data_IF_884425138199
#
_entry.id   IF_884425138199
#
_cell.length_a   1.000
_cell.length_b   1.000
_cell.length_c   1.000
_cell.angle_alpha   90.00
_cell.angle_beta   90.00
_cell.angle_gamma   90.00
#
_symmetry.space_group_name_H-M   'P 1'
#
loop_
_entity.id
_entity.type
_entity.pdbx_description
1 polymer ?
#
# COMPACT_ATOMS: atom_id res chain seq x y z
N UNK A 1 14.48 35.78 -7.02
CA UNK A 1 13.23 34.78 -6.17
C UNK A 1 13.35 34.50 -5.13
N UNK A 2 12.31 34.91 -4.25
CA UNK A 2 12.24 34.75 -2.63
C UNK A 2 11.63 33.10 -2.74
N UNK A 3 12.05 32.86 -1.30
CA UNK A 3 11.67 31.46 -0.67
C UNK A 3 10.20 31.03 -1.23
N UNK A 4 9.32 32.34 -0.58
CA UNK A 4 7.55 31.85 -0.81
C UNK A 4 7.42 31.62 -2.53
N UNK A 5 8.02 32.76 -3.24
CA UNK A 5 7.49 32.21 -4.91
C UNK A 5 8.36 30.96 -5.32
N UNK A 6 9.88 30.32 -5.20
CA UNK A 6 9.89 29.45 -5.20
C UNK A 6 9.40 28.28 -4.88
N UNK A 7 9.61 28.26 -3.55
CA UNK A 7 8.03 27.04 -3.05
C UNK A 7 6.92 26.49 -3.59
N UNK A 8 6.25 28.03 -4.46
CA UNK A 8 5.06 28.13 -4.87
C UNK A 8 5.54 27.24 -6.42
N UNK A 9 6.01 27.72 -6.95
CA UNK A 9 6.62 27.05 -8.33
C UNK A 9 6.44 25.63 -8.60
N UNK A 10 7.56 25.27 -7.54
CA UNK A 10 7.54 23.45 -7.26
C UNK A 10 6.40 23.03 -7.25
N UNK A 11 5.56 23.88 -5.91
CA UNK A 11 4.04 23.20 -5.77
C UNK A 11 3.08 23.21 -7.03
N UNK A 12 2.96 24.01 -7.51
CA UNK A 12 2.94 24.36 -8.96
C UNK A 12 3.11 23.24 -10.23
N UNK A 13 4.18 22.32 -10.06
CA UNK A 13 4.61 21.01 -10.83
C UNK A 13 4.38 20.15 -9.90
N UNK A 14 3.79 19.41 -8.56
CA UNK A 14 2.83 18.66 -8.33
C UNK A 14 1.59 18.56 -8.63
N UNK A 15 1.34 17.53 -9.48
CA UNK A 15 -0.13 17.59 -9.58
C UNK A 15 -0.88 16.29 -9.21
N UNK A 16 -0.41 15.44 -8.53
CA UNK A 16 -0.82 14.25 -7.65
C UNK A 16 -1.71 14.49 -6.69
N UNK A 17 -2.78 14.09 -6.46
CA UNK A 17 -3.81 14.86 -5.38
C UNK A 17 -4.12 16.48 -5.40
N UNK A 18 -4.38 16.55 -6.70
CA UNK A 18 -5.49 17.23 -7.28
C UNK A 18 -6.67 17.91 -6.69
N UNK A 19 -7.45 16.60 -6.26
CA UNK A 19 -8.89 16.27 -5.28
C UNK A 19 -8.88 16.22 -4.33
N UNK A 20 -9.93 16.69 -3.78
CA UNK A 20 -10.53 16.70 -2.17
C UNK A 20 -10.67 15.00 -2.20
N UNK A 21 -11.07 14.12 -2.92
CA UNK A 21 -11.92 12.61 -2.29
C UNK A 21 -11.43 11.64 -3.57
N UNK A 22 -10.71 10.55 -3.59
CA UNK A 22 -10.36 9.94 -3.94
C UNK A 22 -10.70 8.26 -4.02
N UNK A 23 -11.01 7.52 -5.13
CA UNK A 23 -11.38 6.13 -5.01
C UNK A 23 -10.31 5.14 -4.69
N UNK A 24 -10.52 4.13 -4.11
CA UNK A 24 -9.33 3.01 -3.86
C UNK A 24 -8.72 2.49 -4.72
N UNK A 25 -9.36 2.31 -5.95
CA UNK A 25 -8.71 2.51 -7.36
C UNK A 25 -7.81 3.44 -8.20
N UNK A 26 -8.16 4.52 -7.57
CA UNK A 26 -7.52 5.60 -7.81
C UNK A 26 -6.42 6.00 -7.07
N UNK A 27 -6.38 5.45 -5.66
CA UNK A 27 -5.36 5.80 -4.41
C UNK A 27 -3.77 5.61 -4.89
N UNK A 28 -3.63 4.26 -5.30
CA UNK A 28 -2.59 3.73 -5.73
C UNK A 28 -1.38 4.88 -7.16
N UNK A 29 -2.70 4.52 -7.80
CA UNK A 29 -2.30 5.39 -9.36
C UNK A 29 -1.63 6.95 -8.55
N UNK A 30 -2.41 7.87 -8.08
CA UNK A 30 -2.00 9.16 -7.42
C UNK A 30 -0.97 8.87 -6.29
N UNK A 31 -0.50 7.83 -5.41
CA UNK A 31 0.52 7.42 -4.68
C UNK A 31 1.62 7.50 -5.70
N UNK A 32 1.92 6.83 -6.93
CA UNK A 32 2.86 6.28 -7.38
C UNK A 32 3.08 7.47 -8.12
N UNK A 33 1.85 8.26 -8.64
CA UNK A 33 2.08 9.99 -9.46
C UNK A 33 2.85 10.88 -8.50
N UNK A 34 2.28 11.04 -7.33
CA UNK A 34 3.15 11.74 -6.15
C UNK A 34 4.75 11.44 -6.26
N UNK A 35 4.95 9.95 -5.67
CA UNK A 35 6.66 9.78 -5.82
C UNK A 35 7.02 10.32 -6.69
N UNK A 36 6.56 9.98 -8.04
CA UNK A 36 7.54 9.91 -9.51
C UNK A 36 7.69 11.58 -9.58
N UNK A 37 7.22 12.44 -9.15
CA UNK A 37 6.79 13.60 -9.32
C UNK A 37 7.90 14.69 -8.50
N UNK A 38 7.67 13.97 -7.26
CA UNK A 38 8.56 14.35 -6.56
C UNK A 38 10.06 14.02 -7.12
N UNK A 39 10.24 12.83 -7.12
CA UNK A 39 11.52 12.30 -7.49
C UNK A 39 12.06 12.99 -8.58
N UNK A 40 11.54 13.17 -10.15
CA UNK A 40 11.65 14.03 -11.05
C UNK A 40 12.25 15.32 -10.84
N UNK A 41 11.30 16.24 -9.85
CA UNK A 41 11.84 17.49 -9.24
C UNK A 41 13.37 17.34 -8.75
N UNK A 42 13.59 16.50 -8.09
CA UNK A 42 14.86 16.19 -6.96
C UNK A 42 15.59 15.98 -7.57
N UNK A 43 15.54 15.07 -8.58
CA UNK A 43 16.93 14.59 -9.17
C UNK A 43 16.98 15.30 -11.08
N UNK A 44 16.01 16.32 -11.37
CA UNK A 44 16.19 16.37 -13.06
C UNK A 44 15.98 14.86 -13.69
N UNK A 45 14.81 15.23 -14.39
CA UNK A 45 14.50 13.89 -15.13
C UNK A 45 15.61 12.78 -15.99
N UNK A 46 16.52 13.95 -16.32
CA UNK A 46 17.29 12.44 -16.68
C UNK A 46 18.08 11.92 -16.37
N UNK A 47 18.06 11.69 -14.83
CA UNK A 47 18.75 10.56 -13.69
C UNK A 47 18.01 10.20 -13.04
N UNK A 48 16.63 9.97 -13.17
CA UNK A 48 15.16 9.49 -12.38
C UNK A 48 15.58 8.39 -13.89
N UNK A 49 15.33 8.33 -14.76
CA UNK A 49 15.35 7.17 -16.13
C UNK A 49 16.70 6.06 -15.56
N UNK A 50 17.36 6.64 -14.69
CA UNK A 50 18.36 5.23 -14.93
C UNK A 50 18.27 4.01 -13.57
N UNK A 51 17.67 5.15 -12.66
CA UNK A 51 17.17 3.59 -11.06
C UNK A 51 15.95 3.73 -10.66
N UNK A 52 15.28 2.81 -10.29
CA UNK A 52 13.92 3.13 -9.38
C UNK A 52 14.17 3.74 -8.20
N UNK A 53 14.52 4.95 -8.47
CA UNK A 53 14.59 6.10 -7.11
C UNK A 53 13.07 6.13 -6.52
N UNK A 54 13.33 5.97 -5.10
CA UNK A 54 12.03 6.26 -4.21
C UNK A 54 12.18 7.95 -3.19
N UNK A 55 10.83 7.39 -2.92
CA UNK A 55 10.95 8.67 -1.93
C UNK A 55 12.42 8.39 -1.10
N UNK A 56 12.52 7.33 -0.14
CA UNK A 56 13.63 7.10 0.35
C UNK A 56 14.92 7.78 -0.23
N UNK A 57 15.28 7.52 -1.52
CA UNK A 57 16.31 8.32 -2.24
C UNK A 57 16.26 9.58 -2.11
N UNK A 58 15.06 10.39 -2.21
CA UNK A 58 14.75 11.71 -1.40
C UNK A 58 15.09 12.16 -0.78
N UNK A 59 14.62 11.29 0.57
CA UNK A 59 14.65 11.58 1.48
C UNK A 59 16.22 12.22 2.09
N UNK A 60 17.32 10.70 1.94
CA UNK A 60 18.61 10.64 1.91
C UNK A 60 19.37 12.17 0.97
N UNK A 61 19.03 12.08 -0.41
CA UNK A 61 18.89 13.29 -1.06
C UNK A 61 19.01 14.66 0.06
N UNK A 62 18.29 15.26 0.23
CA UNK A 62 17.79 15.91 0.97
C UNK A 62 18.55 16.43 2.63
N UNK A 63 18.89 15.06 3.17
CA UNK A 63 19.45 15.14 4.63
C UNK A 63 20.91 15.46 4.08
N UNK A 64 21.28 15.16 2.96
CA UNK A 64 22.74 15.62 2.27
C UNK A 64 22.82 16.81 2.22
N UNK A 65 22.15 17.16 1.77
CA UNK A 65 22.09 18.77 0.72
C UNK A 65 21.65 19.62 2.40
N UNK A 66 20.89 19.26 3.60
CA UNK A 66 20.87 20.03 4.53
C UNK A 66 22.10 20.32 5.82
N UNK A 67 22.68 19.07 5.60
CA UNK A 67 24.15 18.85 6.31
C UNK A 67 24.97 19.69 5.87
N UNK A 68 25.09 19.86 3.91
CA UNK A 68 26.16 20.65 3.31
C UNK A 68 25.61 21.98 3.63
N UNK A 69 24.59 22.47 4.12
CA UNK A 69 23.86 24.02 4.64
C UNK A 69 24.08 24.45 5.77
N UNK A 70 24.99 23.20 6.87
CA UNK A 70 24.93 23.15 8.34
C UNK A 70 23.44 23.41 8.94
N UNK A 71 22.94 22.75 8.65
CA UNK A 71 21.31 22.49 8.83
C UNK A 71 20.31 23.71 8.93
N UNK A 72 20.31 24.38 7.75
CA UNK A 72 19.53 25.40 7.00
C UNK A 72 18.07 25.24 7.28
N UNK A 73 17.74 24.05 7.48
CA UNK A 73 16.17 23.31 6.75
C UNK A 73 15.25 22.58 8.36
N UNK A 74 16.72 22.20 9.22
CA UNK A 74 16.12 20.77 10.14
C UNK A 74 14.67 20.81 10.14
N UNK A 75 14.27 21.22 10.93
CA UNK A 75 12.61 21.16 11.12
C UNK A 75 12.03 21.18 9.67
N UNK A 76 12.24 21.39 8.71
CA UNK A 76 11.27 20.94 7.60
C UNK A 76 11.61 19.65 7.36
N UNK A 77 12.96 19.29 7.14
CA UNK A 77 13.72 18.07 7.10
C UNK A 77 12.86 17.05 7.83
N UNK A 78 13.09 17.72 9.12
CA UNK A 78 12.46 16.35 10.25
C UNK A 78 10.65 15.71 9.68
N UNK A 79 10.23 16.88 9.69
CA UNK A 79 8.38 16.51 8.87
C UNK A 79 8.55 15.59 8.14
N UNK A 80 9.36 16.25 6.75
CA UNK A 80 9.31 15.46 5.42
C UNK A 80 9.57 14.07 5.36
N UNK A 81 11.08 13.81 6.17
CA UNK A 81 11.20 12.39 6.81
C UNK A 81 10.06 11.56 6.83
N UNK A 82 9.45 12.32 8.37
CA UNK A 82 8.38 11.39 9.03
C UNK A 82 7.11 11.06 8.06
N UNK A 83 6.64 11.83 7.23
CA UNK A 83 5.52 12.21 6.22
C UNK A 83 6.09 10.89 4.86
N UNK A 84 6.91 11.97 4.82
CA UNK A 84 7.94 10.77 3.22
C UNK A 84 7.36 9.33 3.85
N UNK A 85 8.19 8.26 5.36
CA UNK A 85 7.80 7.56 5.43
C UNK A 85 6.18 6.97 5.77
N UNK A 86 5.65 7.63 6.06
CA UNK A 86 3.99 7.34 6.06
C UNK A 86 3.06 7.09 4.99
N UNK A 87 4.02 8.07 3.83
CA UNK A 87 3.49 7.95 2.80
C UNK A 87 4.35 6.54 1.83
N UNK A 88 5.41 6.35 1.59
CA UNK A 88 5.99 5.03 1.37
C UNK A 88 5.55 4.19 2.02
N UNK A 89 5.41 3.90 3.20
CA UNK A 89 4.28 3.02 3.95
C UNK A 89 3.06 2.36 3.37
N UNK A 90 1.93 3.50 3.02
CA UNK A 90 1.18 3.23 2.14
C UNK A 90 1.41 2.73 1.08
N UNK A 91 2.00 3.77 0.06
CA UNK A 91 2.47 2.92 -1.26
C UNK A 91 3.03 1.13 -0.59
N UNK A 92 3.75 1.01 -0.13
CA UNK A 92 4.06 -0.43 -0.07
C UNK A 92 3.07 -1.53 0.52
N UNK A 93 2.05 -0.76 1.13
CA UNK A 93 0.69 -1.57 2.17
C UNK A 93 -0.60 -1.90 0.54
N UNK A 94 -0.77 -0.47 -0.48
CA UNK A 94 -1.20 -0.59 -1.26
C UNK A 94 -1.14 -1.67 -2.56
N UNK A 95 0.58 -1.55 -2.29
CA UNK A 95 0.90 -2.91 -3.66
C UNK A 95 0.66 -3.99 -3.14
N UNK A 96 1.29 -3.99 -2.04
CA UNK A 96 1.10 -5.32 -1.18
C UNK A 96 -0.43 -5.89 -1.13
N UNK A 97 -1.35 -5.12 -0.85
CA UNK A 97 -2.94 -5.57 -0.99
C UNK A 97 -3.24 -5.86 -2.38
N UNK A 98 -2.78 -4.99 -3.10
CA UNK A 98 -3.45 -5.76 -4.43
C UNK A 98 -2.50 -6.71 -5.27
N UNK A 99 -1.66 -7.08 -4.62
CA UNK A 99 -0.93 -7.86 -5.47
C UNK A 99 -1.83 -9.34 -4.45
N UNK A 100 -2.37 -8.90 -3.30
CA UNK A 100 -2.78 -10.37 -2.54
C UNK A 100 -4.49 -10.25 -3.18
N UNK A 101 -5.14 -9.44 -3.25
CA UNK A 101 -6.39 -9.42 -3.82
C UNK A 101 -5.95 -10.05 -5.59
N UNK A 102 -5.56 -9.93 -6.57
CA UNK A 102 -5.38 -10.67 -7.55
C UNK A 102 -5.22 -11.87 -7.16
N UNK A 103 -4.16 -12.37 -6.33
CA UNK A 103 -3.96 -13.91 -6.59
C UNK A 103 -5.46 -14.64 -5.78
N UNK A 104 -6.09 -13.91 -5.09
CA UNK A 104 -7.55 -14.63 -4.48
C UNK A 104 -8.62 -14.63 -5.47
N UNK A 105 -8.73 -13.43 -6.00
CA UNK A 105 -9.34 -13.34 -7.42
C UNK A 105 -9.37 -14.50 -8.62
N UNK A 106 -8.04 -14.17 -9.25
CA UNK A 106 -8.03 -15.40 -9.95
C UNK A 106 -8.39 -16.86 -9.25
N UNK A 107 -7.89 -17.17 -8.66
CA UNK A 107 -8.27 -18.42 -7.51
C UNK A 107 -10.18 -18.27 -7.92
N UNK A 108 -10.80 -17.08 -7.51
CA UNK A 108 -11.86 -17.42 -7.07
C UNK A 108 -12.70 -17.24 -9.07
N UNK A 109 -11.94 -17.02 -10.04
CA UNK A 109 -12.50 -16.96 -10.89
C UNK A 109 -12.38 -18.46 -11.80
N UNK A 110 -11.53 -19.24 -11.30
CA UNK A 110 -11.69 -20.87 -11.39
C UNK A 110 -12.48 -21.34 -10.60
N UNK A 111 -13.07 -20.77 -9.74
CA UNK A 111 -14.17 -22.25 -9.34
C UNK A 111 -14.87 -22.66 -10.47
N UNK A 112 -14.98 -24.29 -9.86
CA UNK A 112 -15.97 -25.33 -10.54
C UNK A 112 -16.81 -25.37 -10.13
N UNK A 113 -17.59 -24.73 -9.52
CA UNK A 113 -19.18 -24.85 -9.08
C UNK A 113 -19.72 -23.60 -9.94
N UNK A 114 -20.96 -23.64 -10.48
CA UNK A 114 -22.25 -22.64 -10.39
C UNK A 114 -21.81 -21.19 -9.52
N UNK A 115 -21.26 -20.09 -9.88
CA UNK A 115 -20.69 -18.87 -8.93
C UNK A 115 -20.65 -17.73 -9.98
N UNK A 116 -20.78 -16.43 -8.89
CA UNK A 116 -20.80 -15.04 -9.02
C UNK A 116 -19.84 -14.91 -8.04
N UNK A 117 -19.00 -14.08 -8.23
CA UNK A 117 -18.29 -13.10 -7.78
C UNK A 117 -18.11 -11.57 -7.72
N UNK A 118 -18.43 -10.79 -6.42
CA UNK A 118 -17.98 -9.40 -6.88
C UNK A 118 -17.27 -9.03 -5.69
N UNK A 119 -16.46 -8.25 -6.01
CA UNK A 119 -15.28 -7.91 -5.66
C UNK A 119 -15.04 -6.29 -5.19
N UNK A 120 -14.61 -6.37 -4.24
CA UNK A 120 -14.46 -4.55 -3.77
C UNK A 120 -15.58 -4.18 -3.82
N UNK A 121 -17.03 -4.61 -2.86
CA UNK A 121 -17.80 -3.99 -2.44
C UNK A 121 -17.94 -3.02 -1.11
N UNK A 122 -18.37 -2.02 -2.07
CA UNK A 122 -18.73 -0.70 -0.39
C UNK A 122 -20.13 -0.89 -0.41
N UNK A 123 -20.74 -1.08 1.12
CA UNK A 123 -21.62 -0.58 1.48
C UNK A 123 -22.18 0.39 2.25
N UNK A 124 -23.43 0.77 2.52
CA UNK A 124 -23.99 1.91 3.05
C UNK A 124 -25.23 1.89 3.76
N UNK A 125 -25.47 1.19 4.44
CA UNK A 125 -26.76 1.32 5.04
C UNK A 125 -26.84 2.31 6.62
N UNK A 126 -28.01 3.13 6.92
CA UNK A 126 -28.33 4.09 8.11
C UNK A 126 -26.60 4.65 8.43
N UNK A 127 -26.16 5.06 7.55
CA UNK A 127 -24.82 5.98 8.07
C UNK A 127 -23.68 4.98 8.37
N UNK A 128 -23.81 3.46 8.37
CA UNK A 128 -22.97 2.36 8.41
C UNK A 128 -22.65 2.59 7.03
N UNK A 129 -21.04 2.17 7.18
CA UNK A 129 -20.35 1.71 5.63
C UNK A 129 -19.48 1.08 5.70
N UNK A 130 -19.39 -0.35 5.28
CA UNK A 130 -18.14 -1.32 5.66
C UNK A 130 -18.33 -1.97 3.70
N UNK A 131 -16.30 -2.29 3.60
CA UNK A 131 -16.07 -2.45 2.49
C UNK A 131 -15.99 -4.27 2.85
N UNK A 132 -16.23 -5.04 1.36
CA UNK A 132 -16.12 -6.47 1.00
C UNK A 132 -15.02 -6.68 0.40
N UNK A 133 -13.94 -7.63 0.36
CA UNK A 133 -13.32 -7.62 -0.40
C UNK A 133 -13.81 -8.50 -1.40
N UNK A 134 -14.37 -9.80 -1.44
CA UNK A 134 -15.23 -10.11 -2.14
C UNK A 134 -16.76 -10.57 -1.47
N UNK A 135 -17.68 -10.85 -2.18
CA UNK A 135 -18.71 -12.09 -1.99
C UNK A 135 -18.72 -12.68 -2.90
N UNK A 136 -19.17 -14.23 -2.96
CA UNK A 136 -18.88 -15.31 -3.38
C UNK A 136 -20.53 -15.99 -3.30
N UNK A 137 -21.09 -15.67 -4.15
CA UNK A 137 -22.11 -16.69 -4.53
C UNK A 137 -21.98 -17.78 -5.37
N UNK A 138 -23.14 -18.86 -4.55
CA UNK A 138 -23.26 -20.22 -4.94
C UNK A 138 -24.11 -20.48 -4.91
N UNK A 139 -24.50 -21.36 -5.44
CA UNK A 139 -25.97 -22.59 -5.83
C UNK A 139 -26.22 -22.76 -3.94
N UNK A 140 -25.15 -22.91 -3.01
CA UNK A 140 -25.23 -24.20 -1.78
C UNK A 140 -24.90 -22.40 -0.67
N UNK A 141 -24.74 -21.36 -0.70
CA UNK A 141 -24.23 -20.20 0.16
C UNK A 141 -23.69 -19.67 -0.23
N UNK A 142 -23.62 -18.14 0.39
CA UNK A 142 -22.41 -16.99 0.10
C UNK A 142 -21.41 -16.98 1.16
N UNK A 143 -20.50 -16.27 0.45
CA UNK A 143 -19.35 -16.66 1.02
C UNK A 143 -18.91 -14.96 1.45
N UNK A 144 -18.74 -14.14 2.83
CA UNK A 144 -17.80 -13.16 2.53
C UNK A 144 -16.40 -13.55 2.49
N UNK A 145 -15.79 -13.10 2.41
CA UNK A 145 -14.07 -13.49 2.27
C UNK A 145 -13.32 -12.34 2.13
N UNK A 146 -12.72 -12.14 3.47
CA UNK A 146 -11.62 -11.12 3.92
C UNK A 146 -10.13 -11.58 3.49
N UNK A 147 -9.38 -10.71 2.53
CA UNK A 147 -8.29 -10.94 2.38
C UNK A 147 -6.74 -10.75 2.68
N UNK A 148 -6.29 -11.31 3.28
CA UNK A 148 -4.41 -11.02 4.43
C UNK A 148 -3.31 -11.52 2.97
N UNK A 149 -2.88 -9.78 3.52
CA UNK A 149 -1.36 -10.46 2.50
C UNK A 149 -0.41 -10.34 3.93
N UNK A 150 -0.45 -10.97 5.01
CA UNK A 150 0.50 -10.86 5.67
C UNK A 150 1.59 -11.46 5.69
N UNK A 151 3.22 -11.07 5.98
CA UNK A 151 4.56 -11.68 5.83
C UNK A 151 4.67 -11.89 7.55
N UNK A 152 3.53 -11.78 8.48
CA UNK A 152 3.79 -12.31 10.06
C UNK A 152 2.48 -13.81 10.18
N UNK A 153 3.21 -14.45 11.14
CA UNK A 153 2.56 -15.38 11.63
C UNK A 153 0.92 -14.25 12.10
N UNK A 154 -0.51 -15.13 12.13
CA UNK A 154 -1.19 -14.41 12.45
C UNK A 154 -1.58 -15.12 13.64
N UNK A 155 -2.65 -14.79 14.99
CA UNK A 155 -3.13 -15.14 15.38
C UNK A 155 -4.23 -14.74 15.85
N UNK A 156 -5.56 -15.54 16.19
CA UNK A 156 -7.21 -14.77 16.18
C UNK A 156 -7.53 -15.52 17.70
N UNK A 157 -7.81 -14.86 18.57
CA UNK A 157 -8.33 -15.13 19.93
C UNK A 157 -10.17 -15.72 19.83
N UNK A 158 -10.13 -16.06 20.88
CA UNK A 158 -12.00 -16.36 20.95
C UNK A 158 -12.84 -15.38 20.97
N UNK A 159 -12.44 -14.01 21.25
CA UNK A 159 -13.04 -13.14 21.17
C UNK A 159 -13.28 -12.27 19.77
N UNK A 160 -12.06 -12.38 18.76
CA UNK A 160 -11.76 -11.75 17.22
C UNK A 160 -10.93 -11.19 17.05
N UNK A 161 -10.53 -11.19 18.31
CA UNK A 161 -9.19 -10.10 18.09
C UNK A 161 -8.15 -10.75 16.83
N UNK A 162 -7.54 -9.58 16.41
CA UNK A 162 -6.85 -10.00 14.99
C UNK A 162 -5.24 -9.52 15.49
N UNK A 163 -4.32 -10.70 15.93
CA UNK A 163 -2.82 -10.11 15.78
C UNK A 163 -1.78 -10.49 15.25
N UNK A 164 -0.90 -9.68 14.61
CA UNK A 164 0.02 -10.28 13.50
C UNK A 164 1.36 -10.56 15.05
N UNK A 165 1.87 -11.46 14.63
CA UNK A 165 3.38 -12.18 15.55
C UNK A 165 4.29 -12.01 14.93
N UNK A 166 5.04 -11.90 15.66
CA UNK A 166 7.04 -10.97 14.89
C UNK A 166 7.75 -10.95 15.92
N UNK A 167 8.69 -10.64 16.29
CA UNK A 167 9.20 -9.92 17.71
C UNK A 167 8.59 -9.65 18.55
N UNK A 168 7.48 -9.18 18.29
CA UNK A 168 6.58 -8.85 19.08
C UNK A 168 5.13 -8.61 18.78
N UNK A 169 4.26 -9.61 19.35
CA UNK A 169 2.72 -9.31 18.96
C UNK A 169 2.34 -8.15 18.88
N UNK A 170 1.15 -8.13 17.74
CA UNK A 170 0.77 -6.48 17.02
C UNK A 170 -0.55 -6.47 16.93
N UNK A 171 -1.59 -5.53 17.92
CA UNK A 171 -3.09 -6.14 17.51
C UNK A 171 -3.13 -5.23 16.21
N UNK A 172 -4.01 -5.83 15.41
CA UNK A 172 -4.75 -5.03 14.52
C UNK A 172 -5.86 -4.88 14.33
N UNK A 173 -6.70 -4.93 15.61
CA UNK A 173 -8.14 -4.68 15.89
C UNK A 173 -8.85 -6.32 15.59
N UNK A 174 -10.11 -5.88 16.07
CA UNK A 174 -11.88 -7.24 15.98
C UNK A 174 -12.28 -7.56 14.39
N UNK A 175 -11.52 -8.73 13.88
CA UNK A 175 -11.61 -9.09 12.62
C UNK A 175 -12.92 -9.47 12.69
N UNK A 176 -13.47 -10.20 13.75
CA UNK A 176 -14.88 -10.68 14.37
C UNK A 176 -16.28 -9.40 14.45
N UNK A 177 -15.74 -8.32 14.33
CA UNK A 177 -16.80 -7.29 15.08
C UNK A 177 -16.91 -6.86 13.01
N UNK A 178 -15.61 -6.52 12.59
CA UNK A 178 -15.65 -6.30 11.07
C UNK A 178 -16.51 -7.60 10.17
N UNK A 179 -16.12 -8.44 10.62
CA UNK A 179 -16.77 -9.50 10.07
C UNK A 179 -18.44 -9.24 10.21
N UNK A 180 -18.96 -9.35 11.18
CA UNK A 180 -20.41 -9.28 11.77
C UNK A 180 -21.09 -7.73 11.16
N UNK A 181 -20.13 -6.46 11.09
CA UNK A 181 -20.85 -5.71 10.27
C UNK A 181 -20.98 -5.74 9.06
N UNK A 182 -20.13 -6.27 8.34
CA UNK A 182 -20.37 -6.70 6.46
C UNK A 182 -21.36 -7.80 6.50
N UNK A 183 -21.36 -8.89 7.34
CA UNK A 183 -22.51 -9.95 6.96
C UNK A 183 -23.70 -9.11 7.46
N UNK A 184 -23.93 -8.53 8.38
CA UNK A 184 -25.06 -7.45 8.94
C UNK A 184 -25.81 -6.20 7.58
N UNK A 185 -24.78 -6.03 7.03
CA UNK A 185 -25.00 -4.75 5.93
C UNK A 185 -25.22 -5.68 4.54
N UNK A 186 -24.70 -6.99 4.61
CA UNK A 186 -25.12 -7.86 3.26
C UNK A 186 -26.51 -8.30 3.15
N UNK A 187 -26.94 -8.41 4.75
CA UNK A 187 -28.18 -9.05 5.09
C UNK A 187 -29.01 -8.44 4.78
N UNK A 188 -28.98 -6.87 5.10
CA UNK A 188 -29.93 -5.79 4.62
C UNK A 188 -30.23 -5.67 3.09
N UNK A 189 -29.24 -5.74 2.35
CA UNK A 189 -29.00 -6.00 1.19
C UNK A 189 -30.03 -7.46 0.45
N UNK A 190 -29.24 -8.49 0.61
CA UNK A 190 -30.40 -9.68 0.47
C UNK A 190 -31.96 -9.21 0.82
N UNK A 191 -32.16 -9.11 2.22
CA UNK A 191 -33.54 -8.98 2.63
C UNK A 191 -34.52 -8.15 1.53
N UNK A 192 -34.01 -6.70 1.03
CA UNK A 192 -34.66 -5.99 -0.24
C UNK A 192 -34.67 -6.74 -1.26
N UNK A 193 -34.20 -7.48 -1.40
CA UNK A 193 -34.52 -8.54 -2.64
C UNK A 193 -35.31 -9.80 -2.33
N UNK A 194 -35.98 -9.73 -1.18
CA UNK A 194 -36.57 -10.78 -0.92
C UNK A 194 -35.71 -12.47 -0.88
N UNK A 195 -34.88 -12.43 -0.41
CA UNK A 195 -34.17 -13.55 0.22
C UNK A 195 -33.62 -13.37 1.40
N UNK A 196 -34.86 -14.38 1.56
CA UNK A 196 -34.97 -14.97 3.47
C UNK A 196 -34.07 -15.52 3.73
N UNK A 197 -33.19 -15.79 4.99
CA UNK A 197 -32.34 -16.27 5.77
C UNK A 197 -31.06 -16.61 5.04
N UNK A 198 -30.34 -16.13 3.80
CA UNK A 198 -29.48 -16.87 3.61
C UNK A 198 -28.24 -17.60 4.27
N UNK A 199 -27.98 -18.74 3.66
CA UNK A 199 -26.93 -19.17 4.91
C UNK A 199 -25.53 -18.06 4.22
N UNK A 200 -24.37 -17.29 4.77
CA UNK A 200 -24.23 -16.57 4.92
C UNK A 200 -22.18 -17.14 5.52
N UNK A 201 -21.24 -17.40 4.94
CA UNK A 201 -20.02 -17.95 5.74
C UNK A 201 -19.15 -17.33 5.72
N UNK A 202 -18.44 -16.71 6.85
CA UNK A 202 -17.30 -15.84 7.09
C UNK A 202 -15.75 -16.55 6.68
N UNK A 203 -15.51 -16.13 5.69
CA UNK A 203 -13.89 -16.50 5.71
C UNK A 203 -12.67 -15.97 5.39
N UNK A 204 -11.43 -15.43 6.41
CA UNK A 204 -10.27 -14.98 6.14
C UNK A 204 -9.43 -15.66 5.33
N UNK A 205 -8.71 -15.42 4.37
CA UNK A 205 -8.03 -15.77 3.39
C UNK A 205 -6.54 -15.46 3.43
N UNK A 206 -5.28 -16.09 3.51
CA UNK A 206 -4.16 -15.85 3.73
C UNK A 206 -3.30 -15.92 2.64
N UNK A 207 -2.79 -15.01 1.52
CA UNK A 207 -2.45 -14.90 0.20
C UNK A 207 -0.57 -15.18 0.28
N UNK A 208 0.15 -15.64 1.47
CA UNK A 208 1.39 -16.41 2.03
C UNK A 208 1.34 -17.61 2.44
N UNK A 209 1.76 -18.73 1.71
CA UNK A 209 1.50 -19.78 2.50
C UNK A 209 2.82 -20.40 3.50
N UNK A 210 3.51 -19.32 3.67
CA UNK A 210 4.43 -19.57 4.50
C UNK A 210 4.23 -19.14 5.81
N UNK A 211 2.87 -18.48 6.30
CA UNK A 211 2.78 -17.91 7.69
C UNK A 211 1.52 -19.50 8.67
N UNK A 212 2.25 -18.90 9.61
CA UNK A 212 1.60 -19.64 10.46
C UNK A 212 -0.06 -19.21 10.96
N UNK A 213 -1.10 -20.01 11.05
CA UNK A 213 -2.51 -19.18 11.38
C UNK A 213 -2.70 -19.84 12.26
N UNK A 214 -3.06 -19.53 13.25
CA UNK A 214 -4.10 -19.92 14.96
C UNK A 214 -5.28 -18.91 14.92
N UNK A 215 -6.20 -19.65 14.41
CA UNK A 215 -7.60 -19.41 14.95
C UNK A 215 -8.41 -19.75 15.84
N UNK A 216 -8.65 -19.18 16.64
CA UNK A 216 -9.81 -19.96 18.28
C UNK A 216 -11.31 -18.98 18.37
N UNK A 217 -11.31 -18.17 17.08
CA UNK A 217 -12.45 -17.71 16.65
C UNK A 217 -13.16 -18.54 15.62
N UNK A 218 -14.70 -19.19 16.16
CA UNK A 218 -15.36 -20.06 15.46
C UNK A 218 -16.03 -19.99 14.48
N UNK A 219 -16.31 -18.35 14.32
CA UNK A 219 -17.66 -18.45 13.53
C UNK A 219 -16.61 -17.68 12.12
N UNK A 220 -15.46 -17.67 11.68
CA UNK A 220 -14.31 -17.37 10.64
C UNK A 220 -13.92 -18.74 10.63
N UNK A 221 -13.97 -18.80 9.30
CA UNK A 221 -13.09 -19.77 9.12
C UNK A 221 -11.89 -19.45 8.02
N UNK A 222 -10.53 -19.50 8.83
CA UNK A 222 -9.39 -19.26 8.42
C UNK A 222 -8.72 -20.16 7.02
N UNK A 223 -8.30 -20.01 5.85
CA UNK A 223 -7.49 -20.46 4.84
C UNK A 223 -6.59 -19.82 4.09
N UNK A 224 -5.59 -20.99 3.51
CA UNK A 224 -4.54 -20.34 2.30
C UNK A 224 -5.73 -19.79 1.14
N UNK A 225 -5.12 -19.32 0.51
CA UNK A 225 -5.87 -18.77 -0.94
C UNK A 225 -5.58 -19.94 -1.76
N UNK A 226 -4.90 -20.61 -1.98
CA UNK A 226 -4.97 -21.78 -2.87
C UNK A 226 -5.89 -22.69 -2.28
N UNK A 227 -6.65 -23.24 -1.42
CA UNK A 227 -7.30 -24.42 -0.44
C UNK A 227 -8.63 -23.44 -0.75
N UNK A 228 -8.96 -22.09 -1.02
CA UNK A 228 -10.23 -20.98 -0.98
C UNK A 228 -11.42 -21.91 -1.80
N UNK A 229 -10.91 -22.13 -2.99
CA UNK A 229 -12.02 -22.26 -4.44
C UNK A 229 -12.22 -23.93 -3.92
N UNK A 230 -11.28 -24.74 -3.32
CA UNK A 230 -11.68 -26.31 -2.73
C UNK A 230 -12.70 -26.43 -1.89
N UNK A 231 -12.97 -25.28 -0.48
CA UNK A 231 -13.34 -25.14 0.82
C UNK A 231 -14.73 -24.42 0.03
N UNK A 232 -15.19 -24.19 -0.89
CA UNK A 232 -16.20 -23.23 -1.66
C UNK A 232 -16.83 -24.41 -2.33
N UNK A 233 -15.88 -25.05 -3.75
CA UNK A 233 -16.78 -26.08 -3.54
C UNK A 233 -17.23 -27.76 -3.24
N UNK A 234 -16.68 -27.90 -1.84
CA UNK A 234 -16.87 -28.93 -1.30
C UNK A 234 -17.94 -28.95 -0.40
N UNK A 235 -18.05 -27.12 0.26
CA UNK A 235 -19.24 -26.50 0.71
C UNK A 235 -20.52 -27.69 0.76
N UNK A 236 -20.84 -28.22 1.49
CA UNK A 236 -22.41 -28.83 1.49
C UNK A 236 -23.90 -27.87 2.46
N UNK A 237 -24.44 -27.79 1.96
CA UNK A 237 -25.91 -26.55 2.58
C UNK A 237 -26.93 -27.77 2.12
N UNK A 238 -28.09 -27.62 3.04
CA UNK A 238 -29.89 -27.73 2.51
C UNK A 238 -30.39 -27.01 1.56
N UNK A 239 -29.45 -25.72 2.10
CA UNK A 239 -29.98 -24.47 0.85
C UNK A 239 -29.97 -25.01 -0.53
N UNK A 240 -30.20 -24.05 -1.57
CA UNK A 240 -30.36 -24.02 -2.94
C UNK A 240 -30.56 -23.01 -3.44
N UNK A 241 -29.72 -22.47 -4.51
CA UNK A 241 -30.63 -21.12 -4.78
C UNK A 241 -29.72 -21.41 -6.44
N UNK A 242 -31.13 -21.23 -7.38
CA UNK A 242 -31.11 -20.92 -8.72
C UNK A 242 -29.96 -20.28 -9.23
N UNK A 243 -29.68 -20.04 -10.55
CA UNK A 243 -29.34 -19.11 -11.05
C UNK A 243 -29.58 -17.63 -10.93
N UNK A 244 -31.31 -17.62 -11.20
CA UNK A 244 -32.03 -16.50 -11.32
C UNK A 244 -31.91 -15.89 -9.96
N UNK A 245 -31.58 -16.90 -8.83
CA UNK A 245 -31.57 -16.66 -7.70
C UNK A 245 -30.51 -15.60 -7.07
N UNK A 246 -29.36 -15.62 -8.12
CA UNK A 246 -28.10 -15.58 -7.64
C UNK A 246 -27.73 -14.16 -8.46
N UNK A 247 -28.53 -13.95 -9.49
CA UNK A 247 -28.28 -12.31 -10.25
C UNK A 247 -29.53 -11.74 -9.33
N UNK A 248 -30.37 -12.10 -8.39
CA UNK A 248 -31.14 -10.93 -8.04
C UNK A 248 -30.56 -10.67 -6.45
N UNK A 249 -29.85 -11.75 -5.88
CA UNK A 249 -28.77 -11.02 -5.15
C UNK A 249 -27.91 -10.32 -5.32
N UNK A 250 -26.58 -10.99 -6.43
CA UNK A 250 -25.92 -9.77 -7.09
C UNK A 250 -26.61 -8.17 -7.28
N UNK A 251 -27.83 -8.38 -7.74
CA UNK A 251 -28.40 -7.10 -7.98
C UNK A 251 -28.56 -6.19 -7.21
N UNK A 252 -28.88 -6.76 -5.97
CA UNK A 252 -29.44 -5.87 -4.79
C UNK A 252 -28.38 -5.40 -3.70
N UNK A 253 -27.07 -6.64 -4.04
CA UNK A 253 -25.84 -5.78 -3.71
C UNK A 253 -25.52 -4.83 -4.57
N UNK A 254 -25.42 -4.70 -5.48
CA UNK A 254 -24.90 -4.14 -6.11
C UNK A 254 -25.94 -2.10 -6.30
N UNK A 255 -27.39 -2.32 -6.00
CA UNK A 255 -28.23 -1.20 -5.72
C UNK A 255 -27.63 -0.50 -4.35
N UNK A 256 -27.17 -1.28 -3.25
CA UNK A 256 -26.62 -0.61 -1.93
C UNK A 256 -24.88 -0.14 -1.88
N UNK A 257 -24.68 -0.59 -3.05
CA UNK A 257 -22.94 -0.02 -2.86
C UNK A 257 -23.03 1.51 -3.15
N UNK A 258 -22.11 2.20 -2.22
CA UNK A 258 -21.99 3.18 -2.44
C UNK A 258 -20.67 4.22 -2.64
N UNK A 259 -20.34 4.83 -3.29
CA UNK A 259 -19.33 5.52 -3.96
C UNK A 259 -18.14 5.08 -2.43
N UNK A 260 -16.83 4.87 -3.28
CA UNK A 260 -15.48 4.72 -2.14
C UNK A 260 -15.31 5.84 -2.19
N UNK A 261 -15.02 6.32 -1.14
CA UNK A 261 -14.44 7.95 -0.83
C UNK A 261 -13.87 7.39 0.37
N UNK A 262 -11.80 7.44 -0.16
CA UNK A 262 -10.93 7.37 0.89
C UNK A 262 -10.30 8.17 1.19
N UNK A 263 -10.63 8.49 2.68
CA UNK A 263 -9.52 9.54 3.35
C UNK A 263 -8.29 9.18 3.68
N UNK A 264 -7.35 9.90 2.70
CA UNK A 264 -5.97 9.98 3.29
C UNK A 264 -5.35 9.71 4.64
N UNK A 265 -4.80 8.77 5.33
CA UNK A 265 -3.89 8.99 6.85
C UNK A 265 -2.78 10.03 6.66
N UNK A 266 -2.42 10.77 5.81
CA UNK A 266 -1.70 11.87 5.79
C UNK A 266 -2.20 12.87 5.18
N UNK A 267 -2.04 14.31 5.60
CA UNK A 267 -2.30 15.19 4.91
C UNK A 267 -1.64 15.67 3.74
N UNK A 268 -1.99 15.46 2.17
CA UNK A 268 -1.22 15.49 0.87
C UNK A 268 -0.82 16.96 1.02
N UNK A 269 -1.45 17.89 1.19
CA UNK A 269 -1.21 19.36 0.74
C UNK A 269 -0.25 19.74 1.28
N UNK A 270 -0.40 19.29 3.20
CA UNK A 270 0.94 19.58 4.02
C UNK A 270 2.30 18.96 3.13
N UNK A 271 2.21 17.74 2.91
CA UNK A 271 2.93 16.81 2.09
C UNK A 271 3.61 17.66 1.21
N UNK A 272 2.99 18.28 0.41
CA UNK A 272 3.41 18.74 -0.82
C UNK A 272 4.26 19.99 -0.69
N UNK A 273 3.49 20.95 0.50
CA UNK A 273 3.97 21.78 0.49
C UNK A 273 5.15 22.19 1.83
N UNK A 274 5.74 21.32 2.50
CA UNK A 274 6.81 20.50 3.39
C UNK A 274 7.50 20.48 2.14
N UNK A 275 7.65 19.57 1.35
CA UNK A 275 8.53 19.17 0.19
C UNK A 275 9.11 21.15 -0.18
N UNK A 276 8.28 21.29 -0.75
CA UNK A 276 8.87 22.39 -1.65
C UNK A 276 9.62 23.97 -0.82
N UNK A 277 8.68 23.90 0.62
CA UNK A 277 9.49 25.06 1.62
C UNK A 277 10.55 24.46 1.87
N UNK A 278 11.02 22.62 1.99
CA UNK A 278 12.09 22.24 2.49
C UNK A 278 13.29 22.30 1.22
N UNK A 279 12.69 22.46 -0.22
CA UNK A 279 13.55 22.48 -1.54
C UNK A 279 14.05 23.93 -1.48
N UNK A 280 13.07 24.74 -1.62
CA UNK A 280 13.05 26.50 -1.60
C UNK A 280 14.31 26.91 -0.64
N UNK A 281 13.88 26.08 0.64
CA UNK A 281 15.40 26.90 2.03
C UNK A 281 16.36 26.41 1.88
N UNK A 282 16.29 25.33 1.20
CA UNK A 282 17.68 24.66 0.76
C UNK A 282 18.66 25.15 -0.59
N UNK A 283 17.65 25.48 -1.09
CA UNK A 283 18.05 25.89 -2.53
C UNK A 283 18.36 27.67 -2.30
N UNK A 284 18.05 28.32 -1.35
CA UNK A 284 18.15 29.80 -0.85
C UNK A 284 19.18 29.67 0.44
N UNK A 285 19.74 28.76 1.59
CA UNK A 285 20.86 29.01 1.94
C UNK A 285 22.22 28.98 1.09
N UNK A 286 22.71 29.29 1.13
CA UNK A 286 23.92 30.00 0.33
C UNK A 286 25.35 28.83 0.77
N UNK A 287 25.82 28.24 -0.58
CA UNK A 287 27.08 27.53 -0.32
C UNK A 287 27.92 28.33 1.35
N UNK A 288 28.47 28.00 2.34
CA UNK A 288 28.96 28.30 3.20
C UNK A 288 30.57 29.25 2.13
N UNK A 289 30.83 30.40 1.41
CA UNK A 289 31.64 30.63 1.04
C UNK A 289 32.97 30.04 2.05
N UNK A 290 33.78 29.46 0.88
CA UNK A 290 34.95 29.16 1.69
C UNK A 290 35.84 30.12 1.71
N UNK A 291 35.86 30.43 2.78
CA UNK A 291 37.18 32.00 3.19
C UNK A 291 38.42 31.38 2.67
N UNK A 292 38.80 32.44 1.78
CA UNK A 292 40.18 32.10 0.96
C UNK A 292 40.95 32.15 2.21
N UNK A 293 41.78 31.37 2.80
CA UNK A 293 42.27 31.07 3.66
C UNK A 293 43.70 32.22 3.50
N UNK A 294 44.10 33.14 3.54
CA UNK A 294 45.03 34.00 2.75
C UNK A 294 46.17 33.44 2.17
N UNK A 295 46.95 34.12 1.90
CA UNK A 295 48.05 33.37 0.95
C UNK A 295 48.88 33.29 1.66
N UNK A 296 49.61 31.78 2.46
CA UNK A 296 50.54 31.44 3.61
C UNK A 296 51.50 32.34 2.86
N UNK A 297 52.47 32.88 3.20
CA UNK A 297 53.87 33.93 2.67
C UNK A 297 54.78 32.55 2.67
N UNK A 298 55.21 31.94 1.41
CA UNK A 298 56.08 31.34 1.38
C UNK A 298 57.19 31.47 1.52
N UNK A 299 57.32 30.52 2.78
CA UNK A 299 58.97 30.50 3.51
C UNK A 299 59.99 29.45 2.56
N UNK A 300 60.99 29.76 2.53
CA UNK A 300 61.99 28.99 1.21
C UNK A 300 61.93 27.63 1.35
N UNK A 301 62.15 26.88 -0.07
CA UNK A 301 62.07 25.11 0.28
C UNK A 301 63.48 24.74 0.53
N UNK A 302 63.13 24.25 1.85
CA UNK A 302 63.92 22.92 2.68
C UNK A 302 64.01 21.26 1.66
N UNK A 303 65.10 21.44 1.75
CA UNK A 303 65.56 20.20 1.04
C UNK A 303 65.34 18.71 0.80
N UNK A 304 64.87 18.02 0.03
CA UNK A 304 64.41 16.76 0.23
C UNK A 304 64.74 15.10 1.04
N UNK A 305 64.62 14.42 1.28
CA UNK A 305 64.63 13.65 1.75
C UNK A 305 63.84 11.97 1.83
N UNK A 306 64.15 11.58 0.89
CA UNK A 306 63.76 10.37 0.63
C UNK A 306 62.83 9.41 1.62
N UNK A 307 62.13 9.13 1.63
CA UNK A 307 61.67 7.63 1.77
C UNK A 307 60.54 7.05 1.39
N UNK A 308 60.73 6.05 0.44
CA UNK A 308 59.44 5.47 -0.08
C UNK A 308 59.23 4.73 1.32
N UNK A 309 57.68 3.81 1.93
CA UNK A 309 57.51 2.62 2.28
C UNK A 309 55.73 2.73 1.90
N UNK A 310 55.56 1.72 1.17
CA UNK A 310 54.19 0.90 0.99
C UNK A 310 53.58 1.03 1.86
N UNK A 311 52.44 1.54 1.96
CA UNK A 311 51.06 0.60 2.60
C UNK A 311 50.03 0.51 1.62
N UNK A 312 50.35 -0.94 1.19
CA UNK A 312 49.23 -1.15 0.14
C UNK A 312 48.66 -2.31 0.97
N UNK A 313 47.18 -2.15 0.98
CA UNK A 313 46.12 -3.41 1.03
C UNK A 313 46.02 -3.56 2.69
N UNK A 314 44.16 -2.70 2.64
CA UNK A 314 43.73 -3.34 3.60
C UNK A 314 42.11 -2.78 3.23
N UNK A 315 41.76 -3.22 2.34
CA UNK A 315 39.92 -2.94 1.47
C UNK A 315 39.79 -4.05 0.58
N UNK A 316 39.26 -5.41 1.74
CA UNK A 316 38.80 -6.55 1.40
C UNK A 316 37.83 -7.38 2.15
N UNK A 317 36.73 -6.91 2.60
CA UNK A 317 35.96 -8.18 2.88
C UNK A 317 35.10 -7.78 3.86
N UNK A 318 34.36 -7.38 3.32
CA UNK A 318 32.59 -7.28 4.18
C UNK A 318 31.77 -7.10 2.38
N UNK A 319 31.36 -8.08 1.48
CA UNK A 319 30.61 -8.24 0.62
C UNK A 319 30.21 -9.59 0.65
N UNK A 320 29.40 -10.29 1.00
CA UNK A 320 28.81 -11.42 0.95
C UNK A 320 27.85 -11.91 2.05
N UNK A 321 26.45 -11.46 1.38
CA UNK A 321 25.53 -12.58 1.59
C UNK A 321 24.41 -11.56 1.44
N UNK A 322 23.47 -12.47 0.62
CA UNK A 322 22.06 -12.05 0.42
C UNK A 322 21.27 -11.36 -0.17
N UNK A 323 21.17 -11.29 -1.58
CA UNK A 323 18.91 -11.05 -1.51
C UNK A 323 19.23 -11.23 -3.35
N UNK A 324 18.68 -12.19 -3.97
CA UNK A 324 18.57 -12.33 -5.55
C UNK A 324 17.63 -11.23 -5.57
N UNK A 325 17.11 -9.89 -6.05
CA UNK A 325 16.54 -9.27 -6.74
C UNK A 325 16.21 -10.25 -7.87
N UNK A 326 14.66 -10.93 -8.26
CA UNK A 326 13.76 -11.29 -8.78
C UNK A 326 13.15 -9.77 -9.61
N UNK A 327 13.83 -9.64 -10.66
CA UNK A 327 13.17 -8.49 -11.64
C UNK A 327 11.86 -8.87 -12.22
N UNK A 328 10.86 -8.10 -11.30
CA UNK A 328 9.32 -8.20 -11.77
C UNK A 328 9.18 -7.28 -13.08
N UNK A 329 8.83 -7.36 -14.24
CA UNK A 329 8.82 -6.52 -15.57
C UNK A 329 6.94 -6.60 -15.28
N UNK A 330 7.14 -5.45 -14.83
CA UNK A 330 5.70 -4.81 -15.01
C UNK A 330 4.94 -4.40 -16.70
N UNK A 331 4.41 -4.99 -16.82
CA UNK A 331 3.60 -5.02 -18.20
C UNK A 331 2.43 -3.95 -17.72
N UNK A 332 2.03 -2.85 -18.14
CA UNK A 332 0.97 -2.34 -17.84
C UNK A 332 0.32 -2.51 -18.76
N UNK A 333 -1.08 -3.35 -18.01
CA UNK A 333 -2.17 -3.90 -18.83
C UNK A 333 -3.18 -2.89 -18.03
N UNK A 334 -3.84 -2.06 -19.15
CA UNK A 334 -4.66 -1.02 -18.96
C UNK A 334 -6.26 -1.88 -18.48
N UNK A 335 -6.51 -1.72 -17.34
CA UNK A 335 -7.65 -2.46 -16.48
C UNK A 335 -8.44 -1.17 -16.90
N UNK A 336 -9.85 -1.53 -17.68
CA UNK A 336 -11.05 -0.80 -17.80
C UNK A 336 -11.49 -1.54 -16.59
N UNK A 337 -12.12 -0.84 -16.14
CA UNK A 337 -13.02 -1.06 -14.66
C UNK A 337 -14.26 -1.65 -15.27
N UNK A 338 -14.63 -2.94 -15.34
CA UNK A 338 -15.86 -3.69 -15.29
C UNK A 338 -15.69 -4.89 -14.05
N UNK A 339 -15.98 -4.61 -12.85
CA UNK A 339 -16.65 -5.52 -11.95
C UNK A 339 -17.51 -6.61 -11.90
N UNK A 340 -17.75 -7.13 -13.11
CA UNK A 340 -18.67 -8.21 -13.46
C UNK A 340 -17.86 -9.31 -14.13
N UNK A 341 -17.57 -10.15 -13.01
CA UNK A 341 -16.79 -11.71 -13.50
C UNK A 341 -17.73 -12.56 -14.05
N UNK A 342 -17.63 -12.97 -15.26
CA UNK A 342 -18.28 -13.72 -16.13
C UNK A 342 -19.01 -14.83 -15.05
N UNK A 343 -20.30 -15.10 -15.36
CA UNK A 343 -21.31 -16.19 -14.24
C UNK A 343 -20.83 -17.52 -15.83
N UNK A 344 -20.42 -18.58 -14.98
CA UNK A 344 -20.35 -19.65 -15.65
C UNK A 344 -21.23 -20.73 -14.74
N UNK A 345 -22.10 -20.99 -16.31
CA UNK A 345 -22.98 -22.06 -15.90
C UNK A 345 -22.44 -23.55 -15.34
#
# INVERSE_FOLDING_TARGET
MNNTERSNEILSQISAFNKDTYTKSELLPELLKLQKEIVDLTFNSQHAEKGNLRLWDVVEHMKKLNDERNGAADKLLERFIQSSKSVGNKIAAEISGKYGEQKVFWALENLGCENAVLRNVELEFDGKRTEIDAIVFTNKAIFIVEIKNSKKNIFIDEQGGFYRIGNCMHYDGNIAEKMDEREHLLRIALERAGVERPKIFKVITFTNPYIDVECKYHYIKPCGYNYLPTFIEKFTSNQYFSYESICTMMAAVNEMKCADSYQMPVDMNEYKATYANLVATLEAAEEPEIKATNPIETAPPAQADNQQKSVGKIILNILGKGASAASIGFTLFSIASFGISKIKK
#
